data_IF_786509859781
#
_entry.id   IF_786509859781
#
_cell.length_a   1.000
_cell.length_b   1.000
_cell.length_c   1.000
_cell.angle_alpha   90.00
_cell.angle_beta   90.00
_cell.angle_gamma   90.00
#
_symmetry.space_group_name_H-M   'P 1'
#
loop_
_entity.id
_entity.type
_entity.pdbx_description
1 polymer ?
#
# COMPACT_ATOMS: atom_id res chain seq x y z
N UNK A 1 -6.31 -5.39 -19.40
CA UNK A 1 -6.46 -6.06 -18.00
C UNK A 1 -8.08 -5.72 -18.11
N UNK A 2 -8.76 -6.12 -17.11
CA UNK A 2 -10.28 -6.30 -16.79
C UNK A 2 -10.18 -5.38 -15.64
N UNK A 3 -10.82 -4.76 -15.84
CA UNK A 3 -11.43 -3.30 -14.59
C UNK A 3 -11.90 -3.75 -13.29
N UNK A 4 -11.41 -4.32 -12.12
CA UNK A 4 -12.38 -4.40 -11.09
C UNK A 4 -12.94 -3.17 -10.24
N UNK A 5 -12.09 -2.23 -10.30
CA UNK A 5 -12.82 -0.99 -9.31
C UNK A 5 -12.75 -0.18 -9.90
N UNK A 6 -13.98 0.89 -10.55
CA UNK A 6 -13.77 2.33 -11.09
C UNK A 6 -14.07 2.96 -10.21
N UNK A 7 -13.57 3.83 -9.79
CA UNK A 7 -13.51 5.06 -8.76
C UNK A 7 -14.19 6.95 -9.60
N UNK A 8 -15.10 7.19 -9.95
CA UNK A 8 -15.20 8.15 -9.97
C UNK A 8 -15.41 9.72 -9.35
N UNK A 9 -14.89 10.35 -9.30
CA UNK A 9 -15.23 11.96 -8.84
C UNK A 9 -15.88 11.43 -7.15
N UNK A 10 -15.60 10.90 -6.59
CA UNK A 10 -15.91 10.50 -5.30
C UNK A 10 -15.77 10.95 -4.17
N UNK A 11 -16.91 12.05 -3.48
CA UNK A 11 -16.98 12.76 -2.58
C UNK A 11 -17.78 12.72 -1.36
N UNK A 12 -17.12 12.65 0.05
CA UNK A 12 -17.66 12.42 1.20
C UNK A 12 -17.36 13.68 2.02
N UNK A 13 -18.59 14.17 2.99
CA UNK A 13 -17.85 14.99 3.88
C UNK A 13 -19.29 14.36 5.04
N UNK A 14 -18.75 14.84 6.48
CA UNK A 14 -19.22 15.11 7.58
C UNK A 14 -19.28 16.51 8.16
N UNK A 15 -20.58 16.98 7.84
CA UNK A 15 -20.76 17.84 8.24
C UNK A 15 -19.75 19.37 7.43
N UNK A 16 -18.84 20.19 8.07
CA UNK A 16 -18.08 20.92 7.61
C UNK A 16 -16.68 19.96 7.32
N UNK A 17 -16.41 19.09 7.07
CA UNK A 17 -15.71 18.37 6.81
C UNK A 17 -15.57 17.37 6.05
N UNK A 18 -14.67 17.89 4.76
CA UNK A 18 -14.47 16.76 3.86
C UNK A 18 -13.74 16.18 4.21
N UNK A 19 -13.90 14.48 3.90
CA UNK A 19 -13.49 13.48 4.29
C UNK A 19 -12.77 13.18 2.63
N UNK A 20 -13.28 12.90 1.76
CA UNK A 20 -12.92 12.55 0.49
C UNK A 20 -13.54 13.84 -0.19
N UNK A 21 -11.96 14.26 -1.20
CA UNK A 21 -12.64 15.41 -2.07
C UNK A 21 -12.84 15.07 -3.40
N UNK A 22 -13.98 14.38 -4.67
CA UNK A 22 -13.21 13.97 -5.91
C UNK A 22 -12.26 13.36 -6.01
N UNK A 23 -11.68 12.10 -5.11
CA UNK A 23 -11.56 11.28 -5.25
C UNK A 23 -11.43 10.09 -6.87
N UNK A 24 -10.56 9.91 -7.57
CA UNK A 24 -10.81 9.07 -8.84
C UNK A 24 -9.23 7.84 -9.10
N UNK A 25 -9.76 7.04 -9.52
CA UNK A 25 -8.90 6.04 -9.25
C UNK A 25 -9.76 4.69 -10.05
N UNK A 26 -8.69 3.71 -10.82
CA UNK A 26 -8.91 2.30 -10.99
C UNK A 26 -7.82 1.28 -10.63
N UNK A 27 -8.89 -0.10 -10.22
CA UNK A 27 -8.13 -0.77 -10.44
C UNK A 27 -8.16 -2.08 -10.83
N UNK A 28 -7.35 -2.62 -11.42
CA UNK A 28 -7.21 -4.15 -12.48
C UNK A 28 -6.98 -5.66 -11.91
N UNK A 29 -7.21 -6.42 -12.62
CA UNK A 29 -7.45 -7.96 -11.71
C UNK A 29 -5.91 -8.25 -11.67
N UNK A 30 -5.83 -8.85 -10.27
CA UNK A 30 -4.53 -9.25 -9.77
C UNK A 30 -3.57 -8.48 -9.70
N UNK A 31 -3.84 -6.91 -9.54
CA UNK A 31 -2.94 -5.90 -8.93
C UNK A 31 -3.37 -6.08 -6.94
N UNK A 32 -1.78 -5.58 -6.53
CA UNK A 32 -2.10 -4.97 -4.82
C UNK A 32 -2.09 -3.81 -5.36
N UNK A 33 -3.27 -3.28 -5.23
CA UNK A 33 -3.23 -1.75 -5.16
C UNK A 33 -3.12 -1.15 -3.78
N UNK A 34 -2.24 -0.06 -3.41
CA UNK A 34 -1.94 0.73 -2.15
C UNK A 34 -2.64 1.91 -2.21
N UNK A 35 -3.58 2.33 -1.05
CA UNK A 35 -4.22 3.42 -1.27
C UNK A 35 -3.16 4.19 0.32
N UNK A 36 -2.27 5.40 -0.12
CA UNK A 36 -1.33 5.68 0.65
C UNK A 36 -2.25 7.00 1.30
N UNK A 37 -1.37 7.24 2.52
CA UNK A 37 -1.50 8.75 3.10
C UNK A 37 -1.10 8.59 4.65
N UNK A 38 -1.49 10.04 5.16
CA UNK A 38 -1.44 9.67 6.91
C UNK A 38 -2.55 9.54 7.47
N UNK A 39 -2.61 9.49 8.58
CA UNK A 39 -3.52 9.53 9.88
C UNK A 39 -5.13 10.23 9.28
N UNK A 40 -6.22 10.36 9.19
CA UNK A 40 -7.25 10.79 8.65
C UNK A 40 -7.10 11.64 7.15
N UNK A 41 -6.27 11.12 6.42
CA UNK A 41 -6.14 11.15 5.15
C UNK A 41 -7.41 10.98 4.35
N UNK A 42 -8.24 10.42 5.06
CA UNK A 42 -9.51 9.73 4.26
C UNK A 42 -9.68 8.72 3.73
N UNK A 43 -8.69 7.73 3.79
CA UNK A 43 -8.25 6.29 3.44
C UNK A 43 -9.69 5.64 4.26
N UNK A 44 -10.21 5.57 5.24
CA UNK A 44 -11.40 4.57 5.77
C UNK A 44 -12.33 4.70 5.35
N UNK A 45 -12.38 6.20 5.09
CA UNK A 45 -13.94 6.67 4.52
C UNK A 45 -13.93 6.35 3.09
N UNK A 46 -12.71 6.39 2.37
CA UNK A 46 -12.98 6.06 0.85
C UNK A 46 -13.89 4.30 0.76
N UNK A 47 -12.60 3.74 1.57
CA UNK A 47 -12.68 2.33 1.61
C UNK A 47 -14.20 1.74 2.15
N UNK A 48 -14.74 2.65 3.04
CA UNK A 48 -16.17 2.54 3.58
C UNK A 48 -17.53 3.03 2.63
N UNK A 49 -17.00 3.86 1.64
CA UNK A 49 -17.78 4.45 0.53
C UNK A 49 -18.16 3.43 -0.52
N UNK A 50 -16.75 2.66 -1.12
CA UNK A 50 -16.52 1.35 -2.06
C UNK A 50 -16.99 0.61 -1.66
N UNK A 51 -16.74 -0.06 -0.41
CA UNK A 51 -17.36 -1.39 0.24
C UNK A 51 -19.26 -0.89 0.38
N UNK A 52 -19.55 0.08 0.25
CA UNK A 52 -20.99 0.08 0.72
C UNK A 52 -21.17 0.62 2.07
N UNK A 53 -20.58 0.36 2.80
CA UNK A 53 -20.33 0.22 4.40
C UNK A 53 -21.22 1.62 4.48
N UNK A 54 -20.38 2.95 3.93
CA UNK A 54 -21.36 4.72 3.64
C UNK A 54 -21.66 4.48 2.59
N UNK A 55 -22.14 5.48 2.58
CA UNK A 55 -22.78 6.64 1.21
C UNK A 55 -22.03 7.94 0.76
N UNK A 56 -21.43 7.55 0.00
CA UNK A 56 -21.02 8.65 -0.71
C UNK A 56 -21.94 9.63 -0.57
N UNK A 57 -21.27 11.57 -0.97
CA UNK A 57 -22.04 12.33 -1.00
C UNK A 57 -22.43 12.78 -2.61
N UNK A 58 -21.34 12.80 -3.30
CA UNK A 58 -21.28 12.77 -4.72
C UNK A 58 -20.19 11.63 -5.44
N UNK A 59 -20.42 12.03 -6.76
CA UNK A 59 -19.21 10.56 -7.11
C UNK A 59 -19.89 9.44 -7.30
N UNK A 60 -19.34 8.48 -8.24
CA UNK A 60 -19.91 6.76 -8.50
C UNK A 60 -18.25 6.19 -8.40
N UNK A 61 -18.53 4.67 -7.96
CA UNK A 61 -18.10 3.65 -8.03
C UNK A 61 -18.61 2.56 -8.54
N UNK A 62 -18.33 1.52 -9.46
CA UNK A 62 -18.36 0.36 -9.57
C UNK A 62 -17.57 -0.87 -9.61
N UNK A 63 -18.17 -1.71 -9.45
CA UNK A 63 -17.15 -3.16 -9.52
C UNK A 63 -17.35 -3.66 -10.50
N UNK A 64 -16.47 -4.73 -10.91
CA UNK A 64 -16.60 -5.55 -11.79
C UNK A 64 -16.72 -5.58 -13.00
N UNK A 65 -16.56 -4.17 -13.81
CA UNK A 65 -17.23 -3.31 -15.02
C UNK A 65 -18.85 -3.09 -15.01
N UNK A 66 -19.42 -3.00 -13.72
CA UNK A 66 -20.46 -2.67 -13.76
C UNK A 66 -21.47 -3.71 -13.31
N UNK A 67 -21.30 -4.66 -12.73
CA UNK A 67 -22.15 -5.40 -12.33
C UNK A 67 -22.91 -5.02 -11.08
N UNK A 68 -24.05 -5.24 -10.51
CA UNK A 68 -24.96 -4.87 -9.60
C UNK A 68 -24.14 -5.47 -8.29
N UNK A 69 -24.15 -4.28 -7.39
CA UNK A 69 -23.23 -4.29 -6.16
C UNK A 69 -23.70 -5.02 -5.42
N UNK A 70 -25.16 -5.26 -5.06
CA UNK A 70 -25.47 -6.38 -4.04
C UNK A 70 -24.90 -7.90 -4.73
N UNK A 71 -24.44 -7.85 -6.14
CA UNK A 71 -23.79 -9.24 -6.57
C UNK A 71 -22.28 -9.53 -6.39
N UNK A 72 -21.86 -8.03 -6.40
CA UNK A 72 -20.62 -7.49 -6.85
C UNK A 72 -19.94 -7.84 -5.10
N UNK A 73 -20.39 -7.47 -4.01
CA UNK A 73 -20.35 -7.69 -2.14
C UNK A 73 -19.91 -9.38 -2.06
N UNK A 74 -20.55 -9.78 -2.68
CA UNK A 74 -20.65 -11.35 -2.33
C UNK A 74 -19.23 -11.51 -2.85
N UNK A 75 -18.04 -11.02 -3.48
CA UNK A 75 -16.69 -11.37 -4.17
C UNK A 75 -16.16 -10.84 -3.58
N UNK A 76 -16.14 -9.49 -2.69
CA UNK A 76 -15.33 -8.97 -1.93
C UNK A 76 -15.22 -9.49 -0.63
N UNK A 77 -13.90 -9.66 -0.35
CA UNK A 77 -14.02 -9.61 1.59
C UNK A 77 -13.40 -8.68 2.12
N UNK A 78 -14.11 -7.80 3.20
CA UNK A 78 -13.19 -6.67 3.30
C UNK A 78 -12.82 -6.69 4.34
N UNK A 79 -11.89 -6.09 5.39
CA UNK A 79 -11.64 -5.98 6.70
C UNK A 79 -11.47 -4.16 6.57
N UNK A 80 -12.31 -3.67 7.36
CA UNK A 80 -12.49 -2.11 7.45
C UNK A 80 -12.23 -2.13 9.20
N UNK A 81 -11.41 -1.05 9.63
CA UNK A 81 -11.24 -0.71 11.00
C UNK A 81 -10.85 -2.22 12.02
N UNK A 82 -10.96 -1.95 12.92
CA UNK A 82 -10.85 -3.52 13.98
C UNK A 82 -11.79 -4.61 14.08
N UNK A 83 -11.52 -5.98 13.92
CA UNK A 83 -12.12 -6.84 14.13
C UNK A 83 -12.91 -7.15 14.82
N UNK A 84 -14.25 -7.29 15.60
CA UNK A 84 -15.34 -7.58 16.29
C UNK A 84 -15.45 -8.86 16.22
N UNK A 85 -14.50 -9.16 16.75
CA UNK A 85 -15.32 -10.43 17.28
C UNK A 85 -15.34 -11.04 18.89
N UNK A 86 -16.10 -12.27 19.57
CA UNK A 86 -16.51 -12.39 20.76
C UNK A 86 -15.38 -13.22 21.50
N UNK A 87 -15.16 -12.28 22.67
CA UNK A 87 -13.46 -12.35 23.24
C UNK A 87 -13.50 -13.75 23.57
N UNK A 88 -14.74 -14.37 24.47
CA UNK A 88 -15.31 -15.38 25.07
C UNK A 88 -15.29 -16.64 24.11
N UNK A 89 -15.45 -16.56 22.63
CA UNK A 89 -15.65 -17.91 21.82
C UNK A 89 -13.93 -18.57 21.53
N UNK A 90 -14.08 -18.70 20.86
CA UNK A 90 -12.81 -19.83 20.03
C UNK A 90 -12.43 -18.95 18.75
N UNK A 91 -11.28 -19.07 18.43
CA UNK A 91 -10.92 -18.55 16.78
C UNK A 91 -12.35 -19.74 15.79
N UNK A 92 -11.99 -20.97 15.89
CA UNK A 92 -12.92 -21.74 15.20
C UNK A 92 -14.50 -21.19 15.26
N UNK A 93 -14.90 -20.90 16.69
CA UNK A 93 -16.61 -20.62 16.94
C UNK A 93 -17.37 -19.01 15.82
N UNK A 94 -15.75 -17.84 16.45
CA UNK A 94 -15.73 -17.03 15.19
C UNK A 94 -16.24 -17.06 14.35
N UNK A 95 -15.42 -17.52 13.90
CA UNK A 95 -15.69 -17.44 12.41
C UNK A 95 -16.99 -18.86 11.46
N UNK A 96 -17.13 -19.82 12.07
CA UNK A 96 -18.50 -20.21 12.41
C UNK A 96 -19.61 -19.20 12.30
N UNK A 97 -19.88 -18.54 12.89
CA UNK A 97 -20.86 -17.29 13.03
C UNK A 97 -20.66 -16.32 11.54
N UNK A 98 -19.92 -15.93 10.94
CA UNK A 98 -19.09 -15.42 10.42
C UNK A 98 -19.90 -16.09 9.35
N UNK A 99 -19.21 -17.56 8.76
CA UNK A 99 -19.36 -18.42 7.89
C UNK A 99 -21.44 -18.40 7.67
N UNK A 100 -21.60 -18.67 8.68
CA UNK A 100 -23.11 -18.64 8.96
C UNK A 100 -24.25 -17.32 8.09
N UNK A 101 -23.36 -16.41 8.72
CA UNK A 101 -23.90 -14.90 7.86
C UNK A 101 -23.78 -14.68 6.79
N UNK A 102 -22.21 -15.26 6.24
CA UNK A 102 -21.88 -15.39 4.66
C UNK A 102 -22.67 -16.43 4.09
N UNK A 103 -22.95 -17.27 4.34
CA UNK A 103 -23.63 -18.60 3.96
C UNK A 103 -22.38 -19.18 3.23
N UNK A 104 -21.44 -19.66 3.98
CA UNK A 104 -20.13 -20.14 3.50
C UNK A 104 -20.44 -21.63 4.42
N UNK A 105 -19.38 -22.36 3.40
CA UNK A 105 -19.66 -23.74 3.60
C UNK A 105 -18.49 -24.00 5.50
N UNK A 106 -19.16 -24.37 6.45
CA UNK A 106 -18.17 -24.80 7.60
C UNK A 106 -16.88 -25.93 7.23
N UNK A 107 -16.88 -26.34 6.41
CA UNK A 107 -15.35 -27.07 5.37
C UNK A 107 -14.44 -26.00 5.40
N UNK A 108 -14.31 -24.74 5.13
CA UNK A 108 -13.60 -23.23 4.77
C UNK A 108 -13.09 -23.10 6.13
N UNK A 109 -13.80 -23.37 6.79
CA UNK A 109 -12.98 -22.30 8.12
C UNK A 109 -11.89 -22.92 8.50
N UNK A 110 -11.28 -24.60 8.66
CA UNK A 110 -10.15 -25.12 8.80
C UNK A 110 -9.42 -24.71 7.88
N UNK A 111 -9.47 -24.73 6.54
CA UNK A 111 -8.65 -24.17 5.21
C UNK A 111 -8.33 -22.81 5.62
N UNK A 112 -9.46 -21.46 5.76
CA UNK A 112 -8.83 -19.96 6.47
C UNK A 112 -8.22 -19.99 7.11
N UNK A 113 -8.20 -20.94 8.41
CA UNK A 113 -7.21 -20.73 9.63
C UNK A 113 -6.15 -20.96 9.54
N UNK A 114 -5.65 -22.28 8.10
CA UNK A 114 -4.40 -22.66 7.83
C UNK A 114 -4.08 -21.75 7.00
N UNK A 115 -4.41 -20.83 6.02
CA UNK A 115 -3.63 -19.97 5.57
C UNK A 115 -3.15 -18.61 6.11
N UNK A 116 -4.19 -18.73 6.89
CA UNK A 116 -3.37 -17.43 8.33
C UNK A 116 -2.60 -18.20 9.18
N UNK A 117 -2.57 -19.03 8.85
CA UNK A 117 -1.55 -20.04 10.54
C UNK A 117 -2.14 -19.82 11.57
N UNK A 118 -3.63 -20.05 11.34
CA UNK A 118 -3.96 -20.09 13.13
C UNK A 118 -4.54 -21.62 13.21
N UNK A 119 -4.52 -22.24 12.19
CA UNK A 119 -5.55 -24.01 12.40
C UNK A 119 -5.18 -24.42 13.85
N UNK A 120 -3.77 -24.55 13.99
CA UNK A 120 -3.47 -24.76 15.94
C UNK A 120 -3.86 -24.38 16.52
N UNK A 121 -4.34 -22.67 16.77
CA UNK A 121 -4.37 -22.23 17.58
C UNK A 121 -6.61 -22.17 17.62
N UNK A 122 -7.29 -22.60 16.89
CA UNK A 122 -8.33 -22.96 16.47
C UNK A 122 -9.60 -22.76 17.52
N UNK A 123 -8.78 -23.26 18.56
CA UNK A 123 -9.73 -24.04 19.90
C UNK A 123 -9.13 -22.79 20.84
N UNK A 124 -8.81 -22.08 20.43
CA UNK A 124 -8.24 -21.18 21.49
C UNK A 124 -9.59 -20.30 21.68
N UNK A 125 -9.32 -19.41 23.47
CA UNK A 125 -10.27 -17.89 23.10
C UNK A 125 -9.93 -16.96 22.46
N UNK A 126 -10.62 -15.82 21.89
CA UNK A 126 -10.13 -15.08 21.20
C UNK A 126 -9.05 -13.72 21.63
N UNK A 127 -10.14 -13.96 23.33
CA UNK A 127 -9.26 -12.57 24.32
C UNK A 127 -7.96 -13.25 24.75
N UNK A 128 -7.11 -14.46 24.36
CA UNK A 128 -6.11 -14.40 25.08
C UNK A 128 -5.14 -14.64 23.17
N UNK A 129 -6.01 -13.91 22.21
CA UNK A 129 -5.04 -14.12 21.16
C UNK A 129 -4.00 -12.83 21.29
N UNK A 130 -2.80 -12.81 20.52
CA UNK A 130 -1.77 -10.81 20.45
C UNK A 130 -2.38 -10.52 19.58
N UNK A 131 -2.16 -9.42 19.40
CA UNK A 131 -2.74 -8.26 18.24
C UNK A 131 -2.52 -8.67 16.73
N UNK A 132 -1.40 -9.75 16.71
CA UNK A 132 -1.05 -9.99 15.08
C UNK A 132 -1.60 -11.25 14.93
N UNK A 133 -2.20 -12.24 15.77
CA UNK A 133 -3.21 -13.44 15.96
C UNK A 133 -4.72 -12.64 15.26
N UNK A 134 -5.09 -11.65 16.52
CA UNK A 134 -6.28 -11.13 15.81
C UNK A 134 -6.76 -10.67 14.47
N UNK A 135 -5.50 -9.97 13.98
CA UNK A 135 -5.44 -9.01 12.60
C UNK A 135 -5.50 -10.40 11.33
N UNK A 136 -4.65 -11.79 11.92
CA UNK A 136 -4.99 -12.51 10.98
C UNK A 136 -6.09 -13.20 10.73
N UNK A 137 -7.20 -13.40 12.22
CA UNK A 137 -8.36 -14.04 12.55
C UNK A 137 -8.98 -12.96 11.36
N UNK A 138 -8.66 -12.05 11.32
CA UNK A 138 -10.01 -10.79 10.89
C UNK A 138 -9.35 -10.94 9.21
N UNK A 139 -8.45 -11.21 8.55
CA UNK A 139 -8.02 -11.58 7.38
C UNK A 139 -8.81 -13.01 6.81
N UNK A 140 -8.51 -14.13 7.94
CA UNK A 140 -9.90 -15.15 8.00
C UNK A 140 -10.82 -15.10 7.48
N UNK A 141 -11.49 -14.27 8.21
CA UNK A 141 -13.12 -13.88 8.34
C UNK A 141 -13.54 -13.39 6.92
N UNK A 142 -12.29 -12.50 6.48
CA UNK A 142 -12.24 -11.86 5.01
C UNK A 142 -12.63 -13.02 3.56
N UNK A 143 -11.86 -13.95 4.52
CA UNK A 143 -10.98 -14.89 2.73
C UNK A 143 -12.05 -16.08 3.09
N UNK A 144 -13.21 -16.28 4.10
CA UNK A 144 -14.42 -17.59 3.82
C UNK A 144 -14.90 -17.88 3.01
N UNK A 145 -15.70 -16.64 2.35
CA UNK A 145 -16.10 -17.18 1.23
C UNK A 145 -15.88 -16.64 -0.34
N UNK A 146 -14.23 -16.86 -0.06
CA UNK A 146 -12.88 -17.47 -1.40
C UNK A 146 -13.59 -15.84 -2.17
N UNK A 147 -13.23 -14.90 -1.83
CA UNK A 147 -13.31 -13.40 -2.25
C UNK A 147 -12.53 -13.36 -3.42
N UNK A 148 -12.76 -13.01 -4.66
CA UNK A 148 -11.70 -12.20 -5.62
C UNK A 148 -11.25 -10.87 -5.72
N UNK A 149 -11.88 -10.17 -4.66
CA UNK A 149 -11.06 -9.12 -3.92
C UNK A 149 -11.06 -9.04 -2.91
N UNK A 150 -9.73 -8.52 -2.13
CA UNK A 150 -9.54 -8.07 -0.29
C UNK A 150 -9.00 -6.62 -0.52
N UNK A 151 -10.08 -6.40 0.48
CA UNK A 151 -9.93 -5.03 0.75
C UNK A 151 -9.83 -4.88 2.32
N UNK A 152 -8.44 -4.46 2.67
CA UNK A 152 -7.48 -4.60 3.84
C UNK A 152 -7.75 -2.89 4.26
N UNK A 153 -7.89 -2.80 5.49
CA UNK A 153 -7.83 -1.31 6.13
C UNK A 153 -6.83 -1.57 7.29
N UNK A 154 -5.54 -0.79 6.88
CA UNK A 154 -4.55 -0.73 7.74
C UNK A 154 -4.13 -2.07 8.97
N UNK A 155 -3.81 -3.05 7.94
CA UNK A 155 -3.72 -4.75 8.60
C UNK A 155 -2.94 -5.11 9.47
N UNK A 156 -1.44 -4.24 9.58
CA UNK A 156 -0.53 -3.95 10.27
C UNK A 156 -0.58 -2.90 11.27
N UNK A 157 -1.16 -2.45 11.37
CA UNK A 157 -1.26 -1.10 12.19
C UNK A 157 -1.20 -1.83 13.90
N UNK A 158 0.22 -1.18 14.72
CA UNK A 158 0.30 -1.65 15.63
C UNK A 158 0.90 -2.99 16.07
N UNK A 159 1.67 -4.00 15.23
CA UNK A 159 1.81 -4.89 14.92
C UNK A 159 4.05 -5.07 15.05
N UNK A 160 3.87 -5.70 15.62
CA UNK A 160 5.43 -6.12 15.83
C UNK A 160 6.26 -6.37 14.62
N UNK A 161 7.53 -6.30 14.03
CA UNK A 161 8.11 -6.81 12.54
C UNK A 161 7.73 -8.06 12.25
N UNK A 162 7.40 -8.59 13.59
CA UNK A 162 6.67 -10.33 13.14
C UNK A 162 5.83 -10.43 12.34
N UNK A 163 5.01 -9.70 13.20
CA UNK A 163 3.58 -9.49 12.18
C UNK A 163 3.59 -9.09 11.65
N UNK A 164 3.79 -7.81 11.23
CA UNK A 164 3.88 -6.94 10.14
C UNK A 164 4.53 -8.30 8.81
N UNK A 165 5.25 -9.02 9.04
CA UNK A 165 6.16 -9.85 7.95
C UNK A 165 4.89 -10.90 7.78
N UNK A 166 4.62 -11.75 9.12
CA UNK A 166 3.25 -12.74 8.50
C UNK A 166 2.24 -12.28 8.26
N UNK A 167 1.49 -10.69 8.14
CA UNK A 167 0.29 -10.45 6.92
C UNK A 167 0.69 -10.19 6.01
N UNK A 168 2.15 -9.69 5.65
CA UNK A 168 3.20 -9.51 4.41
C UNK A 168 2.82 -10.66 3.62
N UNK A 169 3.22 -11.84 3.99
CA UNK A 169 2.90 -13.24 3.37
C UNK A 169 1.79 -13.70 2.90
N UNK A 170 0.74 -13.32 4.38
CA UNK A 170 -0.47 -13.56 3.83
C UNK A 170 -0.91 -13.09 2.23
N UNK A 171 -0.74 -11.79 2.57
CA UNK A 171 -1.22 -10.65 1.15
C UNK A 171 -0.37 -11.44 0.03
N UNK A 172 1.02 -11.63 0.12
CA UNK A 172 1.76 -12.42 -1.43
C UNK A 172 0.95 -13.82 -1.62
N UNK A 173 0.73 -14.47 -0.41
CA UNK A 173 0.01 -15.50 -0.87
C UNK A 173 -1.37 -15.48 -1.48
N UNK A 174 -1.99 -14.59 -1.32
CA UNK A 174 -3.49 -14.41 -1.74
C UNK A 174 -3.05 -13.66 -3.50
N UNK A 175 -2.42 -12.72 -3.29
CA UNK A 175 -1.89 -12.49 -5.10
C UNK A 175 -1.41 -13.53 -5.61
N UNK A 176 -0.45 -14.37 -5.04
CA UNK A 176 -0.04 -15.61 -5.98
C UNK A 176 -1.60 -16.16 -6.10
N UNK A 177 -1.93 -16.02 -5.45
CA UNK A 177 -4.05 -17.10 -5.93
C UNK A 177 -4.51 -16.40 -7.02
N UNK A 178 -4.21 -14.97 -7.59
CA UNK A 178 -4.65 -14.25 -8.83
C UNK A 178 -5.63 -13.22 -8.04
N UNK A 179 -6.16 -13.05 -6.49
CA UNK A 179 -6.78 -12.29 -5.83
C UNK A 179 -6.27 -10.96 -6.25
N UNK A 180 -7.30 -10.31 -6.26
CA UNK A 180 -6.72 -8.77 -6.44
C UNK A 180 -6.89 -7.92 -4.96
N UNK A 181 -6.31 -7.03 -4.74
CA UNK A 181 -5.80 -6.97 -3.00
C UNK A 181 -6.11 -4.96 -3.52
N UNK A 182 -6.97 -4.55 -2.32
CA UNK A 182 -6.48 -3.22 -2.17
C UNK A 182 -6.40 -3.35 -0.57
N UNK A 183 -5.40 -2.48 -0.09
CA UNK A 183 -4.23 -2.54 0.77
C UNK A 183 -4.29 -0.76 1.62
N UNK A 184 -5.18 -0.34 2.06
CA UNK A 184 -4.78 0.98 3.02
C UNK A 184 -3.91 1.04 3.76
N UNK A 185 -2.79 2.13 3.46
CA UNK A 185 -1.63 2.20 4.83
C UNK A 185 -0.97 3.14 4.66
N UNK A 186 -0.73 3.79 6.38
CA UNK A 186 0.21 4.77 6.39
C UNK A 186 2.07 4.75 6.38
N UNK A 187 2.15 2.72 6.32
CA UNK A 187 4.04 2.34 6.17
C UNK A 187 3.91 2.29 4.94
N UNK A 188 4.72 3.23 4.14
CA UNK A 188 5.41 3.60 2.69
C UNK A 188 6.16 2.29 2.89
N UNK A 189 6.94 1.61 3.47
CA UNK A 189 8.08 0.91 3.55
C UNK A 189 7.39 -0.48 2.86
N UNK A 190 6.19 -1.13 3.40
CA UNK A 190 5.60 -2.01 3.43
C UNK A 190 4.70 -2.28 2.13
N UNK A 191 3.77 -0.95 1.88
CA UNK A 191 3.36 -1.07 0.47
C UNK A 191 4.10 -1.22 -0.43
N UNK A 192 5.40 -0.75 -0.40
CA UNK A 192 6.38 -0.73 -1.79
C UNK A 192 6.67 -2.33 -1.80
N UNK A 193 7.24 -3.03 -0.71
CA UNK A 193 7.04 -4.63 -0.81
C UNK A 193 6.23 -5.58 -1.43
N UNK A 194 5.51 -4.59 -1.35
CA UNK A 194 3.59 -6.19 -1.81
C UNK A 194 3.13 -4.99 -2.86
N UNK A 195 2.89 -3.71 -3.14
CA UNK A 195 2.20 -3.22 -4.01
C UNK A 195 2.54 -2.67 -5.68
N UNK A 196 1.73 -3.23 -6.33
CA UNK A 196 2.38 -2.60 -7.94
C UNK A 196 1.90 -1.94 -8.11
N UNK A 197 0.83 -1.00 -7.93
CA UNK A 197 0.15 -0.05 -7.95
C UNK A 197 -0.11 1.11 -6.59
N UNK A 198 -0.21 2.15 -6.52
CA UNK A 198 -0.83 3.19 -5.61
C UNK A 198 -1.41 4.82 -6.47
N UNK A 199 -2.10 4.95 -5.22
CA UNK A 199 -2.48 6.15 -4.54
C UNK A 199 -2.45 7.11 -3.56
N UNK A 200 -1.63 8.26 -4.05
CA UNK A 200 -1.19 8.67 -2.63
C UNK A 200 -2.44 9.89 -2.56
N UNK A 201 -2.75 9.81 -1.44
CA UNK A 201 -4.13 10.24 -0.53
C UNK A 201 -3.68 11.30 0.43
N UNK A 202 -3.79 12.88 0.78
CA UNK A 202 -3.86 14.06 1.61
C UNK A 202 -4.68 14.77 1.43
N UNK A 203 -5.48 14.92 2.92
CA UNK A 203 -7.07 15.52 2.78
C UNK A 203 -7.98 15.13 1.74
N UNK A 204 -8.20 14.14 2.22
CA UNK A 204 -9.34 13.46 1.05
C UNK A 204 -8.51 13.68 -0.51
N UNK A 205 -7.31 14.14 -0.91
CA UNK A 205 -7.81 14.41 -2.38
C UNK A 205 -6.53 13.51 -2.86
N UNK A 206 -6.18 12.98 -3.97
CA UNK A 206 -4.97 12.50 -4.67
C UNK A 206 -4.36 13.43 -5.11
N UNK A 207 -2.69 13.03 -4.61
CA UNK A 207 -2.06 13.99 -5.08
C UNK A 207 -1.17 13.35 -6.20
N UNK A 208 -1.01 11.76 -6.01
CA UNK A 208 -0.10 11.09 -6.64
C UNK A 208 -0.75 9.79 -7.82
N UNK A 209 -0.84 8.85 -8.66
CA UNK A 209 -1.48 7.80 -8.81
C UNK A 209 -0.21 6.98 -9.51
N UNK A 210 0.20 5.78 -9.79
CA UNK A 210 1.12 4.89 -10.99
C UNK A 210 1.09 4.11 -10.04
N UNK A 211 1.61 3.13 -11.26
CA UNK A 211 2.90 2.31 -10.44
C UNK A 211 4.12 2.37 -9.36
N UNK A 212 4.45 1.62 -8.21
CA UNK A 212 4.87 1.79 -7.65
C UNK A 212 6.42 1.95 -8.59
N UNK A 213 6.79 1.24 -9.29
CA UNK A 213 8.09 1.38 -10.22
C UNK A 213 8.31 2.81 -10.62
N UNK A 214 6.82 3.09 -10.98
CA UNK A 214 7.54 4.52 -11.76
C UNK A 214 7.99 5.38 -10.79
N UNK A 215 7.09 5.70 -9.75
CA UNK A 215 7.06 6.42 -8.66
C UNK A 215 8.52 6.90 -8.27
N UNK A 216 9.33 5.35 -7.87
CA UNK A 216 10.92 5.02 -7.34
C UNK A 216 11.33 5.64 -8.22
N UNK A 217 11.19 5.26 -9.95
CA UNK A 217 11.98 5.85 -11.02
C UNK A 217 12.26 7.15 -10.91
N UNK A 218 11.17 7.94 -10.85
CA UNK A 218 11.31 9.05 -10.91
C UNK A 218 12.11 9.83 -10.07
N UNK A 219 12.78 9.84 -9.47
CA UNK A 219 13.92 10.41 -8.85
C UNK A 219 15.09 9.04 -8.69
N UNK A 220 15.92 9.11 -9.58
CA UNK A 220 17.14 8.25 -9.29
C UNK A 220 18.12 9.50 -8.55
N UNK A 221 18.87 9.44 -7.59
CA UNK A 221 19.46 10.03 -6.84
C UNK A 221 20.82 9.43 -6.86
N UNK A 222 22.16 10.49 -7.16
CA UNK A 222 23.46 9.61 -6.04
C UNK A 222 24.07 10.77 -4.94
N UNK A 223 24.70 9.77 -4.24
CA UNK A 223 25.17 10.23 -3.16
C UNK A 223 26.84 9.83 -3.75
N UNK A 224 27.39 10.89 -3.97
CA UNK A 224 28.91 11.26 -3.86
C UNK A 224 29.79 11.53 -3.19
N UNK A 225 31.13 11.41 -3.01
CA UNK A 225 32.29 11.94 -2.40
C UNK A 225 33.38 11.83 -3.22
N UNK A 226 34.06 12.93 -3.17
CA UNK A 226 35.79 12.86 -4.02
C UNK A 226 36.62 14.35 -2.46
N UNK A 227 38.11 13.99 -3.32
CA UNK A 227 39.02 14.31 -2.24
C UNK A 227 38.75 15.70 -2.10
N UNK A 228 38.32 16.50 -3.39
CA UNK A 228 38.33 17.75 -3.73
C UNK A 228 36.55 17.85 -4.13
N UNK A 229 35.94 18.28 -3.20
CA UNK A 229 34.23 18.15 -3.05
C UNK A 229 33.92 19.54 -4.05
N UNK A 230 34.43 20.39 -3.91
CA UNK A 230 34.47 21.97 -4.72
C UNK A 230 34.21 21.49 -6.79
N UNK A 231 35.45 21.07 -6.90
CA UNK A 231 35.67 20.63 -8.03
C UNK A 231 34.81 19.74 -8.25
N UNK A 232 34.24 18.63 -7.58
CA UNK A 232 33.17 17.78 -7.86
C UNK A 232 32.02 18.02 -8.02
N UNK A 233 31.59 20.21 -7.46
CA UNK A 233 30.49 20.63 -7.52
C UNK A 233 30.13 20.87 -8.74
N UNK A 234 31.29 21.66 -9.14
CA UNK A 234 31.57 22.43 -10.09
C UNK A 234 31.19 21.80 -11.27
N UNK A 235 31.50 20.48 -11.34
CA UNK A 235 31.65 19.53 -12.72
C UNK A 235 30.29 19.30 -12.70
N UNK A 236 29.62 18.23 -11.39
CA UNK A 236 28.78 17.98 -11.84
C UNK A 236 27.45 18.93 -11.98
N UNK A 237 27.52 20.63 -11.65
CA UNK A 237 26.95 21.36 -12.13
C UNK A 237 26.78 21.72 -13.25
N UNK A 238 27.42 21.08 -14.15
CA UNK A 238 27.87 21.20 -15.66
C UNK A 238 27.33 19.94 -16.40
N UNK A 239 27.39 19.59 -15.50
CA UNK A 239 26.37 18.05 -16.57
C UNK A 239 25.34 18.14 -16.80
N UNK A 240 24.52 17.80 -18.05
CA UNK A 240 23.34 18.27 -18.59
C UNK A 240 22.97 16.35 -18.03
N UNK A 241 21.64 16.89 -17.66
CA UNK A 241 20.88 15.55 -16.81
C UNK A 241 21.35 15.39 -15.46
N UNK A 242 22.21 16.07 -14.78
CA UNK A 242 21.86 16.38 -13.20
C UNK A 242 21.31 17.51 -12.78
N UNK A 243 20.45 17.30 -11.71
CA UNK A 243 19.80 18.56 -10.90
C UNK A 243 19.76 18.32 -9.51
N UNK A 244 18.94 18.94 -9.03
CA UNK A 244 19.14 19.37 -7.58
C UNK A 244 20.28 18.95 -6.65
N UNK A 245 21.56 19.84 -7.08
CA UNK A 245 22.65 19.27 -5.98
C UNK A 245 22.10 19.84 -4.75
N UNK A 246 22.39 19.08 -3.90
CA UNK A 246 22.81 18.75 -2.15
C UNK A 246 23.59 18.77 -1.92
N UNK A 247 24.26 19.33 -0.77
CA UNK A 247 25.45 19.12 0.27
C UNK A 247 24.89 18.37 1.59
N UNK A 248 24.88 17.39 2.05
CA UNK A 248 24.07 16.71 2.89
C UNK A 248 25.50 15.56 4.03
N UNK A 249 25.51 16.13 5.27
CA UNK A 249 26.70 15.16 6.18
C UNK A 249 27.84 14.99 4.73
N UNK A 250 28.50 15.64 4.49
CA UNK A 250 30.35 15.55 3.21
C UNK A 250 29.45 15.04 2.07
N UNK A 251 28.20 14.94 1.78
CA UNK A 251 28.57 14.26 0.53
C UNK A 251 27.54 14.77 -0.98
N UNK A 252 27.46 14.78 -1.91
CA UNK A 252 26.74 15.67 -2.14
C UNK A 252 25.57 15.03 -3.26
N UNK A 253 24.53 15.39 -3.02
CA UNK A 253 23.72 14.50 -3.48
C UNK A 253 22.77 15.04 -4.74
N UNK A 254 22.78 14.15 -5.82
CA UNK A 254 22.83 14.60 -7.22
C UNK A 254 21.32 13.95 -8.05
N UNK A 255 19.97 14.75 -8.30
CA UNK A 255 19.39 13.65 -9.19
C UNK A 255 19.42 13.88 -10.59
N UNK A 256 19.24 12.63 -11.07
CA UNK A 256 19.43 12.08 -12.36
C UNK A 256 17.96 12.16 -13.30
N UNK A 257 18.55 12.27 -14.36
CA UNK A 257 17.39 12.40 -15.11
C UNK A 257 17.24 10.61 -15.52
N UNK A 258 16.12 10.54 -16.44
CA UNK A 258 15.79 8.87 -16.48
C UNK A 258 16.80 8.28 -17.54
N UNK A 259 17.29 9.07 -18.59
CA UNK A 259 18.21 8.59 -19.61
C UNK A 259 20.13 8.50 -18.61
N UNK A 260 20.38 9.01 -17.44
CA UNK A 260 21.52 9.05 -17.27
C UNK A 260 21.63 7.35 -16.15
N UNK A 261 22.57 7.57 -15.98
CA UNK A 261 23.19 6.16 -14.66
C UNK A 261 24.64 6.52 -14.48
N UNK A 262 24.70 5.53 -13.29
CA UNK A 262 25.52 6.34 -12.59
C UNK A 262 27.10 5.83 -13.04
N UNK A 263 27.47 5.15 -13.79
CA UNK A 263 28.22 4.25 -14.51
C UNK A 263 29.01 5.65 -15.64
N UNK A 264 27.69 6.01 -16.06
CA UNK A 264 27.98 7.27 -17.23
C UNK A 264 28.53 8.45 -16.47
N UNK A 265 28.06 8.81 -14.93
CA UNK A 265 28.61 9.98 -14.40
C UNK A 265 30.14 9.78 -13.55
N UNK A 266 30.01 8.29 -13.60
CA UNK A 266 31.46 8.14 -12.57
C UNK A 266 32.60 8.32 -13.95
N UNK A 267 32.01 7.94 -15.03
CA UNK A 267 33.26 8.30 -16.22
C UNK A 267 33.54 9.33 -16.66
N UNK A 268 32.56 9.80 -16.96
CA UNK A 268 32.32 11.53 -17.17
C UNK A 268 33.28 12.30 -16.21
N UNK A 269 33.17 11.95 -14.42
CA UNK A 269 34.20 12.56 -13.56
C UNK A 269 35.29 12.20 -13.94
N UNK A 270 35.83 10.58 -13.84
CA UNK A 270 37.27 10.43 -14.30
C UNK A 270 37.53 11.29 -15.51
N UNK A 271 37.09 10.74 -16.27
CA UNK A 271 37.45 12.05 -17.91
C UNK A 271 37.85 13.10 -17.25
N UNK A 272 37.35 14.27 -16.58
CA UNK A 272 37.79 15.19 -16.05
C UNK A 272 38.56 15.08 -14.87
N UNK A 273 39.52 14.15 -14.68
CA UNK A 273 40.71 14.21 -13.23
C UNK A 273 40.11 14.20 -12.45
N UNK A 274 38.71 13.46 -11.53
CA UNK A 274 37.94 13.45 -10.55
C UNK A 274 37.76 12.30 -10.44
N UNK A 275 38.68 11.83 -9.08
CA UNK A 275 38.18 10.33 -8.55
C UNK A 275 37.29 10.67 -7.60
N UNK A 276 36.39 9.62 -7.44
CA UNK A 276 35.18 9.43 -6.65
C UNK A 276 35.68 8.51 -5.64
N UNK A 277 35.52 8.65 -3.94
CA UNK A 277 35.87 8.00 -3.03
C UNK A 277 34.27 7.25 -2.25
N UNK A 278 33.52 8.45 -2.86
CA UNK A 278 31.99 8.03 -2.73
C UNK A 278 31.12 7.42 -3.56
N UNK A 279 30.44 6.63 -4.43
CA UNK A 279 29.37 6.72 -5.04
C UNK A 279 28.68 5.31 -4.88
N UNK A 280 27.26 6.03 -4.95
CA UNK A 280 26.11 5.15 -4.08
C UNK A 280 24.98 5.28 -4.64
N UNK A 281 24.01 4.37 -5.87
CA UNK A 281 22.73 4.91 -6.21
C UNK A 281 21.49 5.32 -4.85
N UNK A 282 21.42 6.12 -4.59
CA UNK A 282 20.04 6.05 -3.36
C UNK A 282 18.91 6.04 -4.43
N UNK A 283 18.74 4.61 -4.49
CA UNK A 283 17.07 4.07 -4.50
C UNK A 283 16.27 5.56 -4.00
N UNK A 284 15.08 6.27 -4.51
CA UNK A 284 13.96 6.55 -4.24
C UNK A 284 13.21 5.68 -3.33
N UNK A 285 12.49 5.92 -2.25
CA UNK A 285 11.39 5.35 -1.58
C UNK A 285 10.40 5.97 -1.42
N UNK A 286 9.17 4.91 -1.37
CA UNK A 286 7.55 5.51 -1.30
C UNK A 286 7.95 6.89 0.05
N UNK A 287 8.70 6.53 0.99
CA UNK A 287 8.72 7.63 1.83
C UNK A 287 9.16 8.81 1.71
N UNK A 288 10.41 9.13 1.03
CA UNK A 288 11.10 9.90 0.46
C UNK A 288 9.94 11.21 -0.72
N UNK A 289 9.18 9.94 -1.62
CA UNK A 289 8.41 11.01 -2.95
C UNK A 289 7.23 11.31 -2.23
N UNK A 290 6.64 10.67 -1.04
CA UNK A 290 5.40 10.86 -0.29
C UNK A 290 5.92 12.44 0.57
N UNK A 291 7.07 12.54 1.40
CA UNK A 291 7.34 13.49 2.02
C UNK A 291 7.37 14.75 0.79
N UNK A 292 8.08 14.69 -0.40
CA UNK A 292 8.09 15.71 -1.01
C UNK A 292 6.74 16.25 -1.31
N UNK A 293 6.25 15.49 -1.69
CA UNK A 293 4.56 15.93 -2.11
C UNK A 293 4.06 16.15 -0.96
N UNK A 294 3.81 16.28 0.15
CA UNK A 294 3.63 16.53 1.32
C UNK A 294 4.03 17.59 1.83
N UNK A 295 4.95 18.43 1.56
CA UNK A 295 5.75 19.69 2.16
C UNK A 295 5.46 20.73 1.34
N UNK A 296 4.71 20.58 0.14
CA UNK A 296 4.06 21.55 -0.81
C UNK A 296 2.77 21.44 -0.31
#
# INVERSE_FOLDING_TARGET
MKTILDVNNLFKSYGNNIAVNSVSFRVEQGQVFGLLGPNGSGKTTLLGCITGILLANQGSFSWFEGDEFTKARLRIGALIETPNFFPYLSAWKNLEIVAKIKGCEHSRIDRVLEEVQLLDRKNDEFKTFSLGMKQRLAIASALLNDPEVLVLDEPTNGLDPQGINEIRNIILQQKAKGKTIILASHLLNEVEKVCSDVVIIKKGEVLKSGKVEDILNSGKRLELAATDMDKLWISLSGMSGISNLQNRNGFIVAELNEDMNADFVNKSLQDSGISLNHLVLLKADLESEFLKLTQQ
#
